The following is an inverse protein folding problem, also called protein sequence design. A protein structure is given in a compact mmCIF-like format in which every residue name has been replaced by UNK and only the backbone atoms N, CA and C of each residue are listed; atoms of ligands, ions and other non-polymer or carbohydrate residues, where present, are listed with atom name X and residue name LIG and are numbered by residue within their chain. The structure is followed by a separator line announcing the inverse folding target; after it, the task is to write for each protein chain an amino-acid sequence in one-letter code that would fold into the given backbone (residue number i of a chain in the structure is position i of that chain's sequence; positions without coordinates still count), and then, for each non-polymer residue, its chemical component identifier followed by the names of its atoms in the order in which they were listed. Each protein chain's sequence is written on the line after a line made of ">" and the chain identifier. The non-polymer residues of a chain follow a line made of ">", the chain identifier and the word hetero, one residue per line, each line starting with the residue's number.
data_IF_452683353172
#
_entry.id   IF_452683353172
#
_cell.length_a   1.000
_cell.length_b   1.000
_cell.length_c   1.000
_cell.angle_alpha   90.00
_cell.angle_beta   90.00
_cell.angle_gamma   90.00
#
_symmetry.space_group_name_H-M   'P 1'
#
loop_
_entity.id
_entity.type
_entity.pdbx_description
1 polymer ?
#
# COMPACT_ATOMS: atom_id res chain seq x y z
N UNK A 1 -22.88 -16.39 11.75
CA UNK A 1 -22.15 -16.17 12.85
C UNK A 1 -23.55 -17.46 13.58
N UNK A 2 -22.95 -18.75 14.59
CA UNK A 2 -23.73 -19.22 14.87
C UNK A 2 -24.70 -19.15 16.47
N UNK A 3 -25.73 -19.87 16.80
CA UNK A 3 -26.64 -19.24 17.70
C UNK A 3 -25.74 -19.30 19.23
N UNK A 4 -24.15 -20.43 19.02
CA UNK A 4 -23.69 -20.18 20.30
C UNK A 4 -22.71 -18.90 20.19
N UNK A 5 -22.66 -18.46 19.18
CA UNK A 5 -21.94 -16.97 19.38
C UNK A 5 -22.27 -15.45 19.65
N UNK A 6 -23.70 -15.92 19.00
CA UNK A 6 -24.66 -14.56 19.46
C UNK A 6 -24.72 -14.63 21.06
N UNK A 7 -24.92 -15.76 21.37
CA UNK A 7 -25.11 -16.13 23.17
C UNK A 7 -23.98 -15.28 23.97
N UNK A 8 -22.71 -15.92 23.50
CA UNK A 8 -21.79 -15.74 24.10
C UNK A 8 -21.38 -13.96 23.74
N UNK A 9 -21.71 -13.47 23.28
CA UNK A 9 -21.32 -11.92 22.44
C UNK A 9 -22.75 -10.76 23.29
N UNK A 10 -23.73 -11.78 23.40
CA UNK A 10 -24.87 -11.04 24.59
C UNK A 10 -24.44 -11.29 25.46
N UNK A 11 -23.59 -12.15 26.40
CA UNK A 11 -23.12 -12.45 27.74
C UNK A 11 -22.19 -11.79 27.98
N UNK A 12 -21.32 -11.29 27.10
CA UNK A 12 -19.98 -10.74 27.08
C UNK A 12 -20.80 -9.46 27.44
N UNK A 13 -21.31 -8.79 26.77
CA UNK A 13 -22.06 -7.13 26.56
C UNK A 13 -22.73 -6.83 27.70
N UNK A 14 -23.32 -7.85 28.21
CA UNK A 14 -23.63 -7.82 29.90
C UNK A 14 -23.08 -7.52 30.78
N UNK A 15 -22.00 -8.55 30.91
CA UNK A 15 -21.13 -8.32 31.58
C UNK A 15 -20.10 -7.22 32.25
N UNK A 16 -19.91 -6.92 30.72
CA UNK A 16 -18.99 -5.74 30.73
C UNK A 16 -19.83 -4.12 31.66
N UNK A 17 -20.99 -4.31 31.65
CA UNK A 17 -21.51 -3.39 32.74
C UNK A 17 -21.51 -3.09 34.10
N UNK A 18 -20.95 -5.00 34.37
CA UNK A 18 -20.94 -5.18 35.55
C UNK A 18 -19.91 -5.28 36.08
N UNK A 19 -18.95 -5.55 35.71
CA UNK A 19 -17.25 -5.79 35.92
C UNK A 19 -16.88 -3.51 36.32
N UNK A 20 -16.12 -3.62 37.20
CA UNK A 20 -15.88 -2.43 38.17
C UNK A 20 -14.59 -2.38 37.27
N UNK A 21 -13.65 -0.69 37.60
CA UNK A 21 -12.88 -0.64 36.78
C UNK A 21 -11.42 -1.71 37.54
N UNK A 22 -11.52 -1.56 38.99
CA UNK A 22 -10.77 -2.44 39.75
C UNK A 22 -10.42 -4.23 39.53
N UNK A 23 -11.57 -4.48 38.73
CA UNK A 23 -11.49 -5.69 38.06
C UNK A 23 -11.25 -6.10 36.85
N UNK A 24 -10.85 -5.08 36.21
CA UNK A 24 -10.82 -4.92 34.61
C UNK A 24 -8.88 -5.16 34.21
N UNK A 25 -8.50 -6.13 33.90
CA UNK A 25 -7.28 -6.37 33.64
C UNK A 25 -6.08 -5.53 32.81
N UNK A 26 -5.27 -5.13 33.02
CA UNK A 26 -4.39 -3.70 32.49
C UNK A 26 -2.96 -4.97 32.27
N UNK A 27 -2.94 -4.24 31.02
CA UNK A 27 -1.89 -4.89 30.66
C UNK A 27 -0.82 -4.16 29.84
N UNK A 28 0.38 -3.08 30.21
CA UNK A 28 0.86 -2.92 29.47
C UNK A 28 1.77 -2.96 28.49
N UNK A 29 2.44 -3.90 29.07
CA UNK A 29 3.36 -4.57 27.62
C UNK A 29 3.19 -4.92 26.62
N UNK A 30 1.52 -5.76 26.84
CA UNK A 30 0.36 -6.32 26.04
C UNK A 30 0.49 -4.68 24.91
N UNK A 31 -0.21 -3.60 25.79
CA UNK A 31 -0.36 -2.43 24.62
C UNK A 31 0.53 -1.78 23.83
N UNK A 32 1.88 -1.46 24.66
CA UNK A 32 3.16 -1.48 23.58
C UNK A 32 2.98 -2.28 22.43
N UNK A 33 2.88 -3.31 22.55
CA UNK A 33 3.42 -4.11 21.38
C UNK A 33 2.23 -4.22 20.29
N UNK A 34 1.00 -4.48 20.98
CA UNK A 34 -0.27 -4.26 20.26
C UNK A 34 -0.17 -2.84 18.93
N UNK A 35 0.33 -1.26 19.75
CA UNK A 35 0.43 -0.42 19.02
C UNK A 35 1.30 -0.24 18.46
N UNK A 36 2.74 -0.82 18.45
CA UNK A 36 3.87 -1.07 17.48
C UNK A 36 2.50 -1.92 16.03
N UNK A 37 2.42 -2.96 16.08
CA UNK A 37 1.64 -4.04 15.25
C UNK A 37 0.28 -3.21 14.64
N UNK A 38 -0.63 -2.07 15.31
CA UNK A 38 -1.28 -1.47 14.32
C UNK A 38 -0.46 -0.20 13.86
N UNK A 39 0.91 0.07 14.03
CA UNK A 39 1.17 0.94 12.89
C UNK A 39 1.89 0.13 11.91
N UNK A 40 2.05 -1.00 12.01
CA UNK A 40 3.03 -2.42 11.01
C UNK A 40 1.62 -2.04 10.10
N UNK A 41 0.78 -2.88 10.31
CA UNK A 41 -0.64 -3.31 9.54
C UNK A 41 -0.81 -2.34 8.87
N UNK A 42 -0.96 -0.86 9.50
CA UNK A 42 -1.39 -0.05 8.82
C UNK A 42 -0.19 0.63 7.57
N UNK A 43 0.66 0.58 7.62
CA UNK A 43 1.88 0.84 6.92
C UNK A 43 1.62 -0.13 5.84
N UNK A 44 1.93 -1.49 6.36
CA UNK A 44 1.83 -2.40 4.96
C UNK A 44 0.39 -2.23 4.41
N UNK A 45 -0.60 -2.05 4.85
CA UNK A 45 -1.57 -2.29 4.45
C UNK A 45 -1.89 -0.98 2.78
N UNK A 46 -1.26 0.06 3.37
CA UNK A 46 -0.80 1.94 2.68
C UNK A 46 -0.04 1.05 1.85
N UNK A 47 1.44 0.69 1.79
CA UNK A 47 2.46 -0.20 0.85
C UNK A 47 2.12 -0.82 -0.16
N UNK A 48 1.10 -2.39 0.18
CA UNK A 48 -0.01 -2.69 -0.85
C UNK A 48 -0.79 -1.74 -1.73
N UNK A 49 -1.26 -0.90 -0.90
CA UNK A 49 -2.32 -0.11 -2.33
C UNK A 49 -1.43 0.84 -2.61
N UNK A 50 -0.06 1.21 -2.31
CA UNK A 50 0.28 2.55 -3.14
C UNK A 50 1.34 2.14 -4.18
N UNK A 51 1.89 0.89 -3.92
CA UNK A 51 2.52 -0.01 -4.80
C UNK A 51 1.92 -0.47 -6.16
N UNK A 52 0.97 -0.68 -5.87
CA UNK A 52 0.08 -1.14 -6.82
C UNK A 52 -0.71 0.08 -7.79
N UNK A 53 -0.73 1.46 -7.09
CA UNK A 53 -1.30 2.43 -8.00
C UNK A 53 0.32 2.85 -8.36
N UNK A 54 1.40 2.41 -7.69
CA UNK A 54 1.96 3.27 -8.83
C UNK A 54 2.40 2.27 -10.09
N UNK A 55 2.57 1.06 -10.26
CA UNK A 55 2.00 -0.28 -10.85
C UNK A 55 0.97 0.47 -12.20
N UNK A 56 0.03 0.94 -11.55
CA UNK A 56 -0.69 1.39 -12.45
C UNK A 56 -0.86 2.74 -13.26
N UNK A 57 -0.60 4.12 -12.58
CA UNK A 57 0.26 4.81 -12.63
C UNK A 57 1.00 4.95 -13.82
N UNK A 58 2.38 3.44 -14.03
CA UNK A 58 3.56 3.21 -14.89
C UNK A 58 2.75 3.39 -16.50
N UNK A 59 1.72 2.18 -16.35
CA UNK A 59 0.99 2.03 -17.10
C UNK A 59 0.26 3.16 -17.91
N UNK A 60 -0.32 3.60 -17.03
CA UNK A 60 -1.29 5.07 -17.30
C UNK A 60 -0.41 5.89 -18.23
N UNK A 61 0.52 6.21 -17.74
CA UNK A 61 1.49 7.27 -18.46
C UNK A 61 2.05 6.75 -19.71
N UNK A 62 2.45 5.47 -19.85
CA UNK A 62 2.84 5.23 -21.00
C UNK A 62 1.91 4.91 -22.06
N UNK A 63 0.66 4.78 -22.21
CA UNK A 63 -0.68 4.48 -22.53
C UNK A 63 -0.28 5.88 -23.27
N UNK A 64 -1.08 6.95 -22.44
CA UNK A 64 -1.02 8.12 -22.42
C UNK A 64 -0.02 8.67 -23.97
N UNK A 65 1.07 8.21 -23.56
CA UNK A 65 2.34 8.40 -24.60
C UNK A 65 2.18 8.34 -25.71
N UNK A 66 1.69 6.72 -26.10
CA UNK A 66 1.26 6.36 -26.73
C UNK A 66 0.21 7.13 -28.03
N UNK A 67 -0.94 7.37 -26.86
CA UNK A 67 -1.72 8.19 -27.86
C UNK A 67 -1.70 9.42 -28.22
N UNK A 68 -0.83 9.67 -27.51
CA UNK A 68 -0.35 10.93 -27.77
C UNK A 68 0.78 11.33 -29.19
N UNK A 69 1.18 10.50 -29.16
CA UNK A 69 2.15 9.90 -30.18
C UNK A 69 1.79 9.42 -31.42
N UNK A 70 0.56 8.94 -31.43
CA UNK A 70 -0.33 8.40 -32.92
C UNK A 70 -1.38 9.39 -32.90
N UNK A 71 -1.52 10.80 -32.21
CA UNK A 71 -2.27 11.83 -32.44
C UNK A 71 -1.20 12.96 -33.24
N UNK A 72 -0.28 12.58 -32.95
CA UNK A 72 0.61 13.63 -33.46
C UNK A 72 1.45 13.08 -34.85
N UNK A 73 1.34 12.06 -35.00
CA UNK A 73 2.16 10.77 -36.25
C UNK A 73 0.56 11.06 -37.21
N UNK A 74 -0.07 10.84 -37.11
CA UNK A 74 -1.60 11.16 -38.19
C UNK A 74 -1.09 12.67 -38.31
N UNK A 75 -1.31 13.36 -37.53
CA UNK A 75 -1.53 15.04 -38.18
C UNK A 75 -0.29 15.43 -38.87
N UNK A 76 0.96 15.27 -38.55
CA UNK A 76 2.17 15.24 -39.56
C UNK A 76 1.67 14.30 -40.59
N UNK A 77 1.53 13.23 -40.96
CA UNK A 77 1.37 12.22 -42.17
C UNK A 77 0.21 12.98 -42.93
N UNK A 78 -0.55 13.46 -42.32
CA UNK A 78 -1.57 14.80 -43.48
C UNK A 78 -0.43 15.55 -44.27
N UNK A 79 0.63 16.25 -43.72
CA UNK A 79 1.74 17.60 -44.35
C UNK A 79 2.35 17.11 -45.70
N UNK A 80 2.49 15.64 -45.84
CA UNK A 80 2.99 15.35 -46.85
C UNK A 80 2.59 15.99 -48.51
N UNK A 81 1.92 16.75 -48.52
CA UNK A 81 1.86 18.37 -49.72
C UNK A 81 2.99 18.86 -49.77
N UNK A 82 4.20 19.07 -48.47
CA UNK A 82 5.27 20.06 -48.73
C UNK A 82 6.10 18.88 -48.34
N UNK A 83 6.86 19.11 -49.33
CA UNK A 83 8.49 18.44 -49.68
C UNK A 83 9.78 18.37 -47.74
N UNK A 84 9.51 17.50 -47.31
CA UNK A 84 10.42 16.90 -46.33
C UNK A 84 10.08 15.52 -46.29
N UNK A 85 11.27 14.77 -46.99
CA UNK A 85 11.37 13.06 -46.14
C UNK A 85 11.87 12.44 -44.74
N UNK A 86 11.34 13.50 -43.91
CA UNK A 86 11.57 13.01 -42.27
C UNK A 86 10.82 13.53 -41.50
N UNK A 87 9.67 12.39 -41.05
CA UNK A 87 8.67 12.11 -40.65
C UNK A 87 9.00 11.95 -39.02
N UNK A 88 9.64 12.89 -38.30
CA UNK A 88 9.95 12.92 -36.77
C UNK A 88 8.48 12.66 -35.92
N UNK A 89 7.65 12.97 -35.81
CA UNK A 89 6.32 12.22 -35.55
C UNK A 89 6.01 10.45 -35.41
N UNK A 90 6.58 10.23 -36.93
CA UNK A 90 6.49 8.68 -36.68
C UNK A 90 7.30 7.84 -35.98
N UNK A 91 9.14 8.57 -35.99
CA UNK A 91 10.45 8.08 -34.82
C UNK A 91 9.36 8.24 -33.81
N UNK A 92 8.70 9.23 -33.26
CA UNK A 92 8.27 9.70 -31.98
C UNK A 92 7.78 8.25 -31.44
N UNK A 93 6.82 8.06 -32.63
CA UNK A 93 5.69 6.97 -32.02
C UNK A 93 5.91 5.42 -32.11
N UNK A 94 6.94 5.31 -32.79
CA UNK A 94 8.25 4.01 -32.88
C UNK A 94 8.64 4.16 -30.93
N UNK A 95 9.74 5.18 -30.98
CA UNK A 95 10.16 5.15 -29.67
C UNK A 95 9.26 5.31 -28.68
N UNK A 96 8.00 5.46 -28.77
CA UNK A 96 6.90 5.30 -27.34
C UNK A 96 6.34 4.28 -27.28
N UNK A 97 6.08 3.75 -28.71
CA UNK A 97 5.52 2.05 -28.71
C UNK A 97 6.57 1.16 -28.20
N UNK A 98 8.13 1.27 -28.58
CA UNK A 98 8.71 0.23 -27.90
C UNK A 98 8.97 0.76 -26.61
N UNK A 99 8.90 1.78 -26.13
CA UNK A 99 8.91 1.84 -24.64
C UNK A 99 8.00 1.35 -23.84
N UNK A 100 6.83 1.43 -24.30
CA UNK A 100 5.48 1.04 -23.68
C UNK A 100 5.82 -0.82 -23.59
N UNK A 101 5.89 -1.04 -24.93
CA UNK A 101 6.14 -2.55 -25.21
C UNK A 101 6.91 -4.06 -24.51
N UNK A 102 8.13 -2.87 -24.88
CA UNK A 102 9.88 -3.50 -24.48
C UNK A 102 9.70 -3.10 -23.24
N UNK A 103 9.74 -2.24 -22.17
CA UNK A 103 9.95 -1.66 -21.30
C UNK A 103 8.71 -2.07 -20.22
N UNK A 104 7.65 -1.49 -20.14
CA UNK A 104 6.34 -1.34 -19.08
C UNK A 104 5.94 -3.02 -19.12
N UNK A 105 5.08 -3.47 -19.97
CA UNK A 105 5.11 -4.76 -19.99
C UNK A 105 6.24 -5.53 -19.84
N UNK A 106 7.18 -5.75 -19.82
CA UNK A 106 8.54 -6.63 -18.95
C UNK A 106 8.79 -6.50 -18.08
N UNK A 107 8.22 -4.91 -17.31
CA UNK A 107 9.15 -4.73 -15.55
C UNK A 107 7.63 -5.08 -14.80
N UNK A 108 6.14 -5.35 -15.47
CA UNK A 108 4.84 -5.81 -15.03
C UNK A 108 5.31 -6.97 -14.02
N UNK A 109 5.70 -7.91 -14.72
CA UNK A 109 5.86 -9.54 -13.88
C UNK A 109 6.85 -9.73 -12.60
N UNK A 110 7.75 -9.14 -13.09
CA UNK A 110 9.30 -8.48 -12.05
C UNK A 110 8.41 -8.11 -10.84
N UNK A 111 7.85 -6.84 -11.28
CA UNK A 111 7.33 -5.97 -10.02
C UNK A 111 6.40 -6.72 -9.30
N UNK A 112 5.64 -7.23 -10.04
CA UNK A 112 4.45 -8.00 -9.25
C UNK A 112 5.10 -9.04 -8.52
N UNK A 113 5.99 -10.21 -8.96
CA UNK A 113 6.44 -11.06 -8.02
C UNK A 113 7.66 -10.96 -7.17
N UNK A 114 8.31 -9.37 -7.53
CA UNK A 114 9.23 -9.04 -6.28
C UNK A 114 9.20 -8.10 -5.64
N UNK A 115 7.56 -7.36 -5.52
CA UNK A 115 7.18 -6.19 -5.22
C UNK A 115 5.85 -6.38 -4.52
N UNK A 116 4.99 -6.31 -5.38
CA UNK A 116 3.34 -6.47 -4.82
C UNK A 116 3.25 -7.84 -4.44
N UNK A 117 3.57 -9.11 -4.74
CA UNK A 117 3.02 -10.27 -4.14
C UNK A 117 3.77 -10.55 -2.83
N UNK A 118 5.04 -10.28 -2.44
CA UNK A 118 5.55 -10.24 -1.11
C UNK A 118 5.09 -9.37 -0.14
N UNK A 119 4.76 -7.93 0.12
CA UNK A 119 3.83 -6.95 0.13
C UNK A 119 2.49 -7.38 0.64
N UNK A 120 1.98 -8.40 -0.49
CA UNK A 120 0.26 -8.10 -0.01
C UNK A 120 0.22 -9.52 0.69
N UNK A 121 1.10 -11.01 0.39
CA UNK A 121 1.23 -12.50 1.33
C UNK A 121 1.46 -11.65 2.77
N UNK A 122 2.70 -10.31 2.79
CA UNK A 122 3.10 -9.92 4.69
C UNK A 122 1.56 -8.80 5.10
N UNK A 123 0.47 -8.42 4.48
CA UNK A 123 -0.43 -8.12 4.71
C UNK A 123 -1.27 -9.38 4.97
N UNK A 124 -1.56 -10.56 4.41
CA UNK A 124 -2.57 -11.45 4.79
C UNK A 124 -2.36 -11.99 5.91
N UNK A 125 -1.18 -12.11 6.39
CA UNK A 125 -0.35 -12.56 7.96
C UNK A 125 -1.57 -11.49 9.07
N UNK A 126 -1.47 -10.53 8.72
CA UNK A 126 -2.87 -9.83 9.92
C UNK A 126 -3.70 -9.92 9.83
N UNK A 127 -4.65 -10.94 8.99
CA UNK A 127 -5.95 -11.38 9.35
C UNK A 127 -6.30 -12.36 10.58
N UNK A 128 -4.93 -13.34 9.91
CA UNK A 128 -4.83 -14.48 11.34
C UNK A 128 -4.40 -13.48 12.70
N UNK A 129 -3.65 -12.61 12.67
CA UNK A 129 -3.26 -12.24 13.84
C UNK A 129 -3.92 -10.99 14.59
N UNK A 130 -4.92 -10.77 13.82
CA UNK A 130 -6.21 -9.77 14.02
C UNK A 130 -7.33 -10.69 14.73
N UNK A 131 -7.40 -11.72 14.13
CA UNK A 131 -8.38 -12.93 14.84
C UNK A 131 -7.88 -13.54 16.02
N UNK A 132 -6.26 -13.60 16.44
CA UNK A 132 -5.51 -14.08 17.75
C UNK A 132 -6.19 -12.65 18.67
N UNK A 133 -5.37 -11.67 18.47
CA UNK A 133 -5.76 -10.43 19.27
C UNK A 133 -7.41 -10.30 19.19
N UNK A 134 -8.38 -10.36 18.51
CA UNK A 134 -10.24 -10.65 19.17
C UNK A 134 -10.34 -11.53 19.94
N UNK A 135 -9.75 -13.11 19.82
CA UNK A 135 -10.31 -13.68 20.75
C UNK A 135 -9.45 -13.42 22.17
N UNK A 136 -8.35 -13.27 21.85
CA UNK A 136 -6.96 -12.53 23.63
C UNK A 136 -8.40 -11.54 24.00
N UNK A 137 -8.94 -10.50 23.32
CA UNK A 137 -9.65 -9.46 23.79
C UNK A 137 -11.06 -10.17 24.49
N UNK A 138 -11.83 -10.81 23.95
CA UNK A 138 -12.84 -11.79 24.39
C UNK A 138 -12.59 -12.53 25.36
N UNK A 139 -11.31 -13.29 25.67
CA UNK A 139 -10.66 -13.75 26.80
C UNK A 139 -10.89 -13.38 28.14
N UNK A 140 -10.32 -11.86 28.12
CA UNK A 140 -9.94 -10.82 29.06
C UNK A 140 -11.16 -10.83 29.17
N UNK A 141 -11.83 -10.01 28.39
CA UNK A 141 -13.49 -9.83 29.01
C UNK A 141 -13.91 -11.28 30.00
N UNK A 142 -13.95 -12.49 29.55
CA UNK A 142 -14.43 -13.96 29.92
C UNK A 142 -13.79 -13.54 31.63
N UNK A 143 -12.39 -13.25 31.61
CA UNK A 143 -11.32 -13.50 32.73
C UNK A 143 -11.85 -12.39 33.79
N UNK A 144 -12.21 -11.28 33.90
CA UNK A 144 -12.73 -9.52 33.92
C UNK A 144 -14.28 -10.36 34.74
N UNK A 145 -14.87 -10.44 33.87
CA UNK A 145 -16.60 -10.92 34.07
C UNK A 145 -16.35 -12.10 35.29
N UNK A 146 -15.53 -13.07 35.24
CA UNK A 146 -15.11 -14.50 36.40
C UNK A 146 -14.38 -13.64 37.82
N UNK A 147 -13.66 -12.65 37.46
CA UNK A 147 -13.12 -11.83 38.98
C UNK A 147 -14.33 -11.29 39.56
N UNK A 148 -15.03 -10.40 38.71
CA UNK A 148 -16.19 -9.23 39.25
C UNK A 148 -16.89 -10.43 40.57
N UNK A 149 -16.92 -11.67 39.43
CA UNK A 149 -18.21 -12.45 40.23
C UNK A 149 -18.12 -12.99 41.15
N UNK A 150 -16.33 -13.89 41.29
CA UNK A 150 -15.81 -14.17 42.47
C UNK A 150 -15.80 -13.06 43.83
N UNK A 151 -15.44 -12.07 43.52
CA UNK A 151 -15.65 -10.77 44.51
C UNK A 151 -16.42 -10.78 44.98
N UNK A 152 -17.75 -10.44 44.15
CA UNK A 152 -19.51 -10.22 44.64
C UNK A 152 -19.61 -11.40 46.13
N UNK A 153 -19.23 -12.68 45.16
CA UNK A 153 -19.63 -13.62 46.04
C UNK A 153 -18.92 -13.53 47.63
N UNK A 154 -17.69 -13.02 47.50
CA UNK A 154 -16.96 -13.01 48.48
C UNK A 154 -17.18 -11.93 49.52
N UNK A 155 -17.72 -10.85 48.73
CA UNK A 155 -18.52 -9.37 49.42
C UNK A 155 -19.69 -9.68 49.72
N UNK A 156 -20.57 -10.39 49.18
CA UNK A 156 -22.08 -11.08 49.77
C UNK A 156 -22.06 -13.05 49.73
N UNK A 157 -21.60 -13.25 50.54
CA UNK A 157 -21.85 -15.61 50.74
C UNK A 157 -23.22 -15.24 50.60
N UNK A 158 -23.10 -16.34 49.29
CA UNK A 158 -24.54 -17.06 49.11
C UNK A 158 -24.42 -17.85 49.95
N UNK A 159 -26.28 -18.31 50.26
CA UNK A 159 -26.46 -19.21 50.88
C UNK A 159 -26.17 -20.82 50.71
N UNK A 160 -25.86 -20.66 49.65
CA UNK A 160 -25.37 -22.68 48.97
C UNK A 160 -23.76 -22.13 49.11
N UNK A 161 -23.31 -23.03 49.69
CA UNK A 161 -21.82 -23.09 50.25
C UNK A 161 -20.42 -23.39 49.11
N UNK A 162 -21.19 -24.14 47.54
CA UNK A 162 -21.12 -24.31 46.86
C UNK A 162 -20.38 -23.13 45.79
N UNK A 163 -21.21 -22.34 45.86
CA UNK A 163 -21.03 -21.66 44.71
C UNK A 163 -19.88 -20.64 44.23
N UNK A 164 -19.78 -20.55 46.02
CA UNK A 164 -18.09 -19.41 45.56
C UNK A 164 -16.91 -20.76 45.33
N UNK A 165 -16.58 -21.62 45.74
CA UNK A 165 -15.84 -22.50 45.35
C UNK A 165 -15.61 -23.13 43.52
N UNK A 166 -16.92 -22.99 43.06
CA UNK A 166 -17.66 -23.50 41.53
C UNK A 166 -16.62 -21.78 40.93
N UNK A 167 -17.46 -20.76 41.69
CA UNK A 167 -16.69 -19.35 41.05
C UNK A 167 -15.45 -18.97 40.88
N UNK A 168 -14.69 -19.71 41.18
CA UNK A 168 -13.19 -19.67 41.91
C UNK A 168 -12.37 -20.97 41.13
N UNK A 169 -13.02 -21.77 40.75
CA UNK A 169 -13.05 -22.84 39.54
C UNK A 169 -12.55 -22.10 38.39
N UNK A 170 -13.99 -21.97 37.87
CA UNK A 170 -14.60 -20.89 36.55
C UNK A 170 -13.24 -19.83 35.93
N UNK A 171 -12.90 -18.86 37.44
CA UNK A 171 -12.27 -17.89 37.68
C UNK A 171 -10.30 -18.52 37.02
N UNK A 172 -10.28 -19.39 37.66
CA UNK A 172 -8.83 -20.07 37.80
C UNK A 172 -8.99 -20.59 36.31
N UNK A 173 -10.16 -21.41 35.39
CA UNK A 173 -10.39 -21.74 33.90
C UNK A 173 -10.15 -20.50 32.82
N UNK A 174 -10.81 -19.70 33.23
CA UNK A 174 -10.70 -18.33 32.81
C UNK A 174 -9.64 -17.46 32.13
N UNK A 175 -9.26 -17.15 33.39
CA UNK A 175 -7.28 -16.73 33.61
C UNK A 175 -6.39 -17.72 32.92
N UNK A 176 -6.43 -18.73 32.68
CA UNK A 176 -5.22 -19.95 32.46
C UNK A 176 -5.52 -19.67 30.64
N UNK A 177 -7.03 -19.69 30.14
CA UNK A 177 -7.34 -19.69 28.55
C UNK A 177 -7.22 -17.94 28.18
N UNK A 178 -6.68 -17.12 28.74
CA UNK A 178 -6.65 -15.71 29.07
C UNK A 178 -5.18 -15.65 28.61
N UNK A 179 -4.74 -16.01 29.76
CA UNK A 179 -3.13 -16.28 29.73
C UNK A 179 -2.23 -16.58 28.81
N UNK A 180 -3.06 -17.69 28.30
CA UNK A 180 -2.06 -18.45 27.25
C UNK A 180 -2.22 -18.14 25.96
N UNK A 181 -2.91 -17.41 25.50
CA UNK A 181 -2.97 -16.27 24.49
C UNK A 181 -2.26 -15.18 24.34
N UNK A 182 -2.18 -14.37 26.07
CA UNK A 182 -1.91 -13.25 26.06
C UNK A 182 -0.34 -13.08 25.94
N UNK A 183 0.13 -14.01 26.60
CA UNK A 183 1.79 -14.74 26.96
C UNK A 183 2.00 -15.24 25.31
N UNK A 184 1.37 -15.79 24.25
CA UNK A 184 1.81 -15.95 23.30
C UNK A 184 1.71 -14.51 22.06
N UNK A 185 0.74 -13.86 22.04
CA UNK A 185 1.14 -12.46 21.55
C UNK A 185 2.09 -10.96 21.77
N UNK A 186 2.36 -11.45 23.00
CA UNK A 186 3.36 -10.69 24.29
C UNK A 186 4.28 -11.04 23.65
N UNK A 187 4.84 -12.29 22.97
CA UNK A 187 5.92 -13.58 22.15
C UNK A 187 6.36 -12.78 21.25
N UNK A 188 4.97 -13.46 20.11
CA UNK A 188 4.93 -13.28 18.70
C UNK A 188 4.74 -11.80 17.89
N UNK A 189 3.83 -10.36 18.73
CA UNK A 189 4.24 -9.61 17.90
C UNK A 189 5.50 -8.78 17.74
N UNK A 190 6.35 -8.98 18.84
CA UNK A 190 7.33 -8.00 18.62
C UNK A 190 8.02 -8.99 17.54
N UNK A 191 8.10 -10.34 17.58
CA UNK A 191 8.78 -10.85 16.11
C UNK A 191 8.60 -10.39 14.80
N UNK A 192 7.26 -10.23 14.75
CA UNK A 192 6.43 -10.17 13.75
C UNK A 192 6.65 -8.69 13.41
N UNK A 193 7.05 -7.90 14.50
CA UNK A 193 7.67 -6.11 14.20
C UNK A 193 9.05 -6.41 13.80
N UNK A 194 10.28 -7.19 14.14
CA UNK A 194 11.62 -7.19 13.84
C UNK A 194 11.79 -7.66 12.85
N UNK A 195 10.83 -8.56 12.26
CA UNK A 195 11.07 -9.52 10.54
C UNK A 195 10.72 -8.60 9.58
N UNK A 196 9.73 -7.26 9.97
CA UNK A 196 9.06 -6.61 9.00
C UNK A 196 10.59 -5.97 8.03
N UNK A 197 11.63 -5.26 8.09
CA UNK A 197 12.64 -5.35 7.17
C UNK A 197 13.41 -6.46 6.97
N UNK A 198 14.16 -7.45 7.33
CA UNK A 198 14.34 -8.48 6.48
C UNK A 198 13.84 -8.48 5.20
N UNK A 199 12.32 -8.65 5.78
CA UNK A 199 10.91 -9.24 4.59
C UNK A 199 11.01 -8.22 3.61
N UNK A 200 10.97 -7.00 3.73
CA UNK A 200 10.61 -6.07 2.95
C UNK A 200 12.19 -5.89 2.48
N UNK A 201 13.00 -5.84 2.89
CA UNK A 201 14.93 -5.24 1.91
C UNK A 201 14.47 -5.78 0.87
N UNK A 202 14.50 -7.24 -0.09
CA UNK A 202 14.47 -7.40 -1.08
C UNK A 202 13.39 -7.02 -2.40
N UNK A 203 12.04 -6.58 -1.04
CA UNK A 203 11.35 -5.78 -2.78
C UNK A 203 11.65 -4.68 -2.60
N UNK A 204 12.32 -4.04 -1.55
CA UNK A 204 13.08 -2.41 -1.84
C UNK A 204 13.67 -2.47 -2.47
N UNK A 205 14.79 -3.06 -2.71
CA UNK A 205 16.02 -3.27 -3.99
C UNK A 205 15.79 -3.35 -4.90
N UNK A 206 14.60 -4.54 -5.65
CA UNK A 206 13.56 -4.67 -6.59
C UNK A 206 12.90 -3.82 -7.02
N UNK A 207 12.40 -3.03 -6.52
CA UNK A 207 11.50 -1.27 -6.44
C UNK A 207 12.54 -0.38 -6.67
N UNK A 208 13.47 -0.20 -6.38
CA UNK A 208 14.63 0.57 -7.02
C UNK A 208 15.19 0.41 -8.40
N UNK A 209 15.46 -0.99 -8.71
CA UNK A 209 16.02 -1.75 -9.62
C UNK A 209 14.85 -1.41 -11.07
N UNK A 210 13.70 -1.56 -10.60
CA UNK A 210 12.53 -1.59 -11.67
C UNK A 210 12.41 0.05 -11.96
N UNK A 211 12.33 0.79 -10.85
CA UNK A 211 12.44 2.28 -11.24
C UNK A 211 13.27 2.57 -12.01
N UNK A 212 14.95 2.46 -11.85
CA UNK A 212 15.87 2.51 -12.50
C UNK A 212 15.80 2.30 -14.02
N UNK A 213 15.61 1.21 -14.10
CA UNK A 213 15.58 0.20 -15.56
C UNK A 213 14.43 1.35 -16.24
N UNK A 214 13.31 1.48 -15.78
CA UNK A 214 11.95 2.22 -16.04
C UNK A 214 12.74 3.60 -16.66
N UNK A 215 13.00 4.69 -16.45
CA UNK A 215 13.68 5.61 -16.55
C UNK A 215 14.81 5.66 -17.35
N UNK A 216 15.65 4.86 -17.27
CA UNK A 216 16.75 5.20 -17.82
C UNK A 216 16.77 4.75 -19.53
N UNK A 217 15.31 3.33 -19.71
CA UNK A 217 15.11 2.92 -20.72
C UNK A 217 14.40 4.08 -21.58
N UNK A 218 13.21 4.52 -20.37
CA UNK A 218 12.49 5.88 -20.81
C UNK A 218 13.61 7.03 -21.76
N UNK A 219 14.53 7.52 -20.88
CA UNK A 219 15.45 8.33 -21.42
C UNK A 219 15.85 8.03 -22.63
N UNK A 220 16.40 7.18 -22.84
CA UNK A 220 17.23 6.51 -23.80
C UNK A 220 16.75 6.13 -25.05
N UNK A 221 15.13 5.55 -24.83
CA UNK A 221 14.26 5.73 -26.39
C UNK A 221 13.97 7.48 -26.47
N UNK A 222 13.76 7.70 -25.90
CA UNK A 222 13.61 9.39 -26.27
C UNK A 222 14.95 10.57 -26.54
N UNK A 223 15.90 10.04 -26.06
CA UNK A 223 16.83 10.95 -26.93
C UNK A 223 17.61 10.03 -27.90
N UNK A 224 16.87 8.86 -28.38
CA UNK A 224 17.06 8.50 -29.91
C UNK A 224 16.57 9.44 -31.05
N UNK A 225 14.91 10.25 -30.55
CA UNK A 225 14.71 11.31 -31.42
C UNK A 225 15.29 12.61 -31.57
N UNK A 226 16.75 12.64 -30.95
CA UNK A 226 17.88 14.04 -31.29
C UNK A 226 17.98 13.88 -32.41
N UNK A 227 18.55 12.93 -32.67
CA UNK A 227 19.29 13.23 -33.97
C UNK A 227 18.75 12.82 -34.93
N UNK A 228 16.90 13.34 -34.96
CA UNK A 228 16.26 13.78 -36.32
C UNK A 228 15.54 14.70 -35.85
N UNK A 229 16.14 15.48 -34.81
CA UNK A 229 15.81 17.03 -34.70
C UNK A 229 17.15 17.98 -35.06
N UNK A 230 16.57 19.27 -35.68
CA UNK A 230 17.57 20.19 -36.41
C UNK A 230 19.19 20.54 -35.34
N UNK A 231 20.16 20.85 -36.13
CA UNK A 231 21.23 21.17 -35.86
C UNK A 231 21.34 21.74 -34.49
N UNK A 232 20.50 23.00 -34.25
CA UNK A 232 20.35 24.12 -33.47
C UNK A 232 19.73 23.10 -32.30
N UNK A 233 18.73 22.98 -32.43
CA UNK A 233 17.76 21.94 -31.33
C UNK A 233 18.77 20.89 -30.86
N UNK A 234 19.57 20.20 -31.68
CA UNK A 234 20.87 19.35 -30.95
C UNK A 234 21.75 19.89 -29.77
N UNK A 235 22.48 21.11 -30.25
CA UNK A 235 23.12 22.06 -29.70
C UNK A 235 22.66 22.50 -28.38
N UNK A 236 21.59 23.05 -28.18
CA UNK A 236 21.06 23.66 -27.37
C UNK A 236 20.28 22.92 -25.90
N UNK A 237 19.94 21.64 -26.28
CA UNK A 237 20.40 20.55 -25.87
C UNK A 237 21.27 19.93 -25.15
N UNK A 238 22.11 19.47 -25.42
CA UNK A 238 23.80 19.53 -24.83
C UNK A 238 24.28 20.39 -24.12
N UNK A 239 23.76 21.90 -24.58
CA UNK A 239 24.26 23.17 -23.43
C UNK A 239 23.41 23.24 -22.19
N UNK A 240 22.13 22.64 -22.27
CA UNK A 240 20.52 22.84 -21.00
C UNK A 240 20.36 24.23 -21.11
N UNK A 241 20.36 24.49 -22.59
CA UNK A 241 19.29 25.93 -22.60
C UNK A 241 17.70 25.80 -22.84
N UNK A 242 16.95 24.38 -21.86
CA UNK A 242 15.83 23.69 -22.04
C UNK A 242 14.51 24.72 -21.68
N UNK A 243 15.10 25.37 -20.67
CA UNK A 243 14.12 26.29 -19.86
C UNK A 243 13.59 27.80 -20.50
N UNK A 244 14.96 28.59 -21.30
CA UNK A 244 14.87 29.21 -22.17
C UNK A 244 13.88 29.15 -23.33
N UNK A 245 14.40 27.89 -23.76
CA UNK A 245 13.44 27.62 -24.81
C UNK A 245 12.13 27.02 -24.80
N UNK A 246 11.45 26.90 -23.79
CA UNK A 246 10.12 26.75 -22.82
C UNK A 246 9.76 28.25 -23.48
N UNK A 247 10.14 29.28 -22.75
CA UNK A 247 9.53 30.72 -22.80
C UNK A 247 9.70 31.08 -23.98
N UNK A 248 10.35 30.75 -24.99
CA UNK A 248 10.60 31.29 -26.36
C UNK A 248 9.48 30.26 -27.42
N UNK A 249 9.61 28.91 -27.12
CA UNK A 249 8.32 28.04 -27.91
C UNK A 249 7.02 28.44 -27.64
N UNK A 250 6.71 29.39 -26.17
CA UNK A 250 5.44 29.81 -25.78
C UNK A 250 5.09 31.23 -26.83
N UNK A 251 6.63 31.71 -26.64
CA UNK A 251 6.18 33.41 -27.27
C UNK A 251 5.65 32.98 -29.08
N UNK A 252 6.66 31.78 -29.60
CA UNK A 252 6.09 31.33 -30.89
C UNK A 252 5.01 30.80 -30.98
N UNK A 253 4.33 29.96 -30.08
CA UNK A 253 2.75 29.65 -29.93
C UNK A 253 1.71 30.38 -30.07
N UNK A 254 2.12 31.84 -29.58
CA UNK A 254 1.25 32.85 -29.13
C UNK A 254 1.33 33.43 -30.67
N UNK A 255 2.51 33.88 -31.65
CA UNK A 255 2.61 34.31 -32.53
C UNK A 255 1.97 33.43 -33.75
N UNK A 256 1.49 32.19 -33.45
CA UNK A 256 0.63 31.51 -34.23
C UNK A 256 -0.90 30.94 -34.00
N UNK A 257 -1.16 31.96 -33.20
CA UNK A 257 -2.68 32.10 -33.27
C UNK A 257 -3.29 32.68 -34.13
N UNK A 258 -4.56 31.61 -34.39
CA UNK A 258 -5.08 31.09 -36.01
C UNK A 258 -5.77 32.92 -36.01
N UNK A 259 -6.28 33.03 -35.21
CA UNK A 259 -6.91 34.53 -35.25
C UNK A 259 -6.17 35.85 -35.63
N UNK A 260 -4.72 35.89 -35.11
CA UNK A 260 -3.68 36.72 -36.07
C UNK A 260 -3.69 36.19 -37.47
N UNK A 261 -3.29 35.03 -37.93
CA UNK A 261 -3.64 34.79 -39.67
C UNK A 261 -4.41 34.91 -40.72
N UNK A 262 -5.53 35.77 -39.63
CA UNK A 262 -6.71 36.19 -40.45
C UNK A 262 -6.94 37.38 -40.84
N UNK A 263 -5.54 38.56 -40.88
CA UNK A 263 -5.70 39.90 -40.90
C UNK A 263 -4.31 39.79 -41.77
N UNK A 264 -4.69 39.69 -43.62
CA UNK A 264 -3.41 40.35 -44.35
C UNK A 264 -4.52 40.68 -45.37
#
# INVERSE_FOLDING_TARGET
>A
MSWTGFKKAVNRAGNSVLVKDVDKTVDKEYDVELRRYKVLERAAGNLTKDSKGFLDALRAVTASQVTIAEIISNLYDDSKSYNSGYNVGNYYLQCVRDFDSETVKQLDGPFRETVLDPITKFSNYFQEIGEAIKKRDHKKQDYDAAKSKVRRLIDKPAKDAGKLPKAEKDLQYAKDVYDQLNDQLKQELPQLVSLRVPYFDPSFESLVKIQLRFCTEGYTRLAQIQQYLDEQSRDDYANGVLDSKMEQILQQMSSLDICALGYK
#
